data_IF_375452578310
#
_entry.id   IF_375452578310
#
_cell.length_a   1.000
_cell.length_b   1.000
_cell.length_c   1.000
_cell.angle_alpha   90.00
_cell.angle_beta   90.00
_cell.angle_gamma   90.00
#
_symmetry.space_group_name_H-M   'P 1'
#
loop_
_entity.id
_entity.type
_entity.pdbx_description
1 polymer ?
#
# COMPACT_ATOMS: atom_id res chain seq x y z
N UNK A 1 5.54 -40.67 -3.64
CA UNK A 1 6.44 -39.00 -3.98
C UNK A 1 6.79 -38.73 -3.00
N UNK A 2 7.97 -38.37 -2.64
CA UNK A 2 8.58 -37.61 -1.49
C UNK A 2 8.88 -36.11 -1.59
N UNK A 3 8.41 -35.11 -0.98
CA UNK A 3 8.22 -33.56 -1.36
C UNK A 3 9.64 -33.55 -1.13
N UNK A 4 10.05 -32.64 -1.64
CA UNK A 4 11.96 -32.19 -1.62
C UNK A 4 12.32 -31.52 -0.64
N UNK A 5 13.34 -31.73 0.35
CA UNK A 5 13.46 -30.54 0.94
C UNK A 5 13.78 -29.07 0.62
N UNK A 6 13.92 -29.25 -0.07
CA UNK A 6 14.42 -27.71 -0.85
C UNK A 6 13.31 -26.97 -1.24
N UNK A 7 11.71 -27.79 -1.53
CA UNK A 7 10.62 -26.38 -1.49
C UNK A 7 10.61 -25.65 -0.33
N UNK A 8 11.12 -26.42 1.27
CA UNK A 8 10.62 -25.69 2.24
C UNK A 8 11.88 -24.67 2.69
N UNK A 9 12.70 -24.30 2.04
CA UNK A 9 13.97 -23.43 2.20
C UNK A 9 13.60 -22.16 1.52
N UNK A 10 12.44 -22.06 0.61
CA UNK A 10 11.90 -21.04 -0.39
C UNK A 10 10.85 -20.53 0.44
N UNK A 11 9.81 -21.05 0.94
CA UNK A 11 9.06 -20.35 2.02
C UNK A 11 9.37 -20.00 3.02
N UNK A 12 10.29 -20.26 3.93
CA UNK A 12 10.94 -19.97 5.36
C UNK A 12 11.20 -17.87 5.22
N UNK A 13 11.77 -17.45 4.18
CA UNK A 13 12.27 -16.43 3.51
C UNK A 13 11.46 -15.07 3.06
N UNK A 14 10.43 -15.56 2.50
CA UNK A 14 9.15 -14.72 2.37
C UNK A 14 8.09 -14.47 3.32
N UNK A 15 8.54 -14.92 4.59
CA UNK A 15 7.43 -14.62 5.92
C UNK A 15 7.53 -13.80 6.65
N UNK A 16 8.74 -13.07 6.52
CA UNK A 16 8.46 -11.56 7.86
C UNK A 16 7.61 -10.44 7.78
N UNK A 17 7.58 -10.56 6.65
CA UNK A 17 6.43 -8.94 6.28
C UNK A 17 4.87 -9.24 6.00
N UNK A 18 4.59 -10.40 6.25
CA UNK A 18 3.15 -10.39 6.31
C UNK A 18 2.67 -10.18 7.44
N UNK A 19 3.18 -10.22 8.05
CA UNK A 19 2.48 -11.08 9.54
C UNK A 19 1.65 -9.34 10.06
N UNK A 20 2.22 -8.72 9.62
CA UNK A 20 1.29 -7.57 11.06
C UNK A 20 0.35 -7.03 10.48
N UNK A 21 -0.34 -7.70 9.65
CA UNK A 21 -1.26 -6.57 8.98
C UNK A 21 -2.19 -7.73 7.95
N UNK A 22 -2.37 -8.77 8.24
CA UNK A 22 -3.52 -9.44 7.37
C UNK A 22 -4.72 -10.48 8.39
N UNK A 23 -6.05 -10.17 8.81
CA UNK A 23 -7.08 -11.00 8.96
C UNK A 23 -6.77 -12.39 8.44
N UNK A 24 -6.72 -12.46 7.14
CA UNK A 24 -6.77 -13.92 6.35
C UNK A 24 -6.17 -13.05 4.80
N UNK A 25 -5.13 -14.03 4.58
CA UNK A 25 -4.15 -13.29 3.17
C UNK A 25 -4.37 -14.29 2.35
N UNK A 26 -4.76 -14.06 1.21
CA UNK A 26 -4.55 -14.42 -0.49
C UNK A 26 -3.91 -13.21 -1.50
N UNK A 27 -2.25 -14.05 -1.75
CA UNK A 27 -1.37 -13.09 -2.60
C UNK A 27 -1.85 -12.64 -3.67
N UNK A 28 -1.41 -11.43 -4.07
CA UNK A 28 -1.14 -11.21 -5.37
C UNK A 28 0.05 -10.74 -5.78
N UNK A 29 0.76 -10.88 -6.88
CA UNK A 29 1.99 -10.51 -7.73
C UNK A 29 1.98 -9.73 -8.25
N UNK A 30 2.70 -8.46 -7.88
CA UNK A 30 2.91 -7.18 -8.65
C UNK A 30 4.86 -7.25 -8.39
N UNK A 31 5.42 -7.17 -9.34
CA UNK A 31 6.91 -7.12 -9.34
C UNK A 31 7.21 -5.93 -8.68
N UNK A 32 7.26 -5.45 -7.54
CA UNK A 32 7.47 -4.60 -6.58
C UNK A 32 9.24 -4.04 -6.14
N UNK A 33 10.02 -5.36 -6.95
CA UNK A 33 11.68 -4.93 -7.08
C UNK A 33 12.02 -3.29 -8.10
N UNK A 34 11.03 -3.51 -8.85
CA UNK A 34 11.26 -2.25 -10.11
C UNK A 34 10.66 -0.96 -9.81
N UNK A 35 9.58 -1.20 -9.25
CA UNK A 35 8.68 -0.01 -8.31
C UNK A 35 8.90 0.67 -7.10
N UNK A 36 10.16 0.17 -6.39
CA UNK A 36 10.88 0.75 -5.14
C UNK A 36 12.31 1.31 -5.55
N UNK A 37 12.75 0.61 -6.88
CA UNK A 37 13.89 1.54 -7.20
C UNK A 37 13.78 2.52 -8.16
N UNK A 38 12.83 2.89 -8.54
CA UNK A 38 11.71 3.91 -9.31
C UNK A 38 11.17 5.33 -8.20
N UNK A 39 10.76 4.34 -7.36
CA UNK A 39 9.84 5.39 -6.40
C UNK A 39 11.35 5.95 -5.30
N UNK A 40 12.60 5.04 -5.41
CA UNK A 40 13.75 5.77 -4.63
C UNK A 40 14.49 6.77 -5.54
N UNK A 41 14.91 6.54 -6.23
CA UNK A 41 15.54 7.27 -7.16
C UNK A 41 14.84 8.45 -7.57
N UNK A 42 13.66 8.61 -7.85
CA UNK A 42 12.91 9.73 -7.71
C UNK A 42 12.32 10.05 -6.12
N UNK A 43 12.31 10.10 -5.38
CA UNK A 43 12.14 10.41 -3.91
C UNK A 43 13.54 11.29 -3.54
N UNK A 44 14.65 10.76 -4.22
CA UNK A 44 15.65 11.32 -3.91
C UNK A 44 16.29 11.97 -5.49
N UNK A 45 14.89 12.63 -5.90
CA UNK A 45 15.25 13.71 -6.73
C UNK A 45 13.79 14.46 -7.29
N UNK A 46 13.88 15.61 -6.56
CA UNK A 46 12.40 16.51 -6.96
C UNK A 46 11.54 16.26 -7.36
N UNK A 47 10.51 15.36 -6.67
CA UNK A 47 9.49 14.76 -7.14
C UNK A 47 8.62 16.24 -6.31
N UNK A 48 7.52 16.59 -7.58
CA UNK A 48 7.02 17.67 -7.99
C UNK A 48 6.16 17.56 -6.21
N UNK A 49 5.82 18.65 -5.70
CA UNK A 49 5.14 18.77 -4.36
C UNK A 49 3.38 18.62 -5.48
N UNK A 50 2.58 17.68 -5.13
CA UNK A 50 1.41 18.01 -5.95
C UNK A 50 0.64 18.86 -5.25
N UNK A 51 -0.16 19.78 -5.86
CA UNK A 51 -1.48 20.54 -5.06
C UNK A 51 -2.11 19.34 -4.50
N UNK A 52 -2.83 19.53 -2.78
CA UNK A 52 -3.55 18.40 -2.31
C UNK A 52 -5.05 18.29 -2.96
N UNK A 53 -5.62 19.22 -3.55
CA UNK A 53 -6.58 18.92 -4.70
C UNK A 53 -6.75 17.99 -5.55
N UNK A 54 -5.29 17.65 -6.01
CA UNK A 54 -5.01 16.69 -7.02
C UNK A 54 -4.63 15.42 -6.21
N UNK A 55 -4.72 15.41 -4.80
CA UNK A 55 -4.32 13.82 -4.33
C UNK A 55 -5.65 12.82 -4.39
N UNK A 56 -5.76 11.65 -3.84
CA UNK A 56 -6.65 10.69 -3.69
C UNK A 56 -7.11 11.09 -2.57
N UNK A 57 -8.50 11.22 -2.24
CA UNK A 57 -9.53 11.50 -1.01
C UNK A 57 -8.80 10.36 0.43
N UNK A 58 -9.02 10.85 1.55
CA UNK A 58 -8.96 9.67 2.60
C UNK A 58 -9.99 9.05 2.29
N UNK A 59 -10.83 8.70 1.57
CA UNK A 59 -12.14 7.62 2.01
C UNK A 59 -11.48 7.02 -0.06
N UNK A 60 -11.10 7.40 -0.72
CA UNK A 60 -10.36 6.78 -1.99
C UNK A 60 -9.24 5.68 -1.32
N UNK A 61 -8.27 6.77 -0.59
CA UNK A 61 -7.26 5.79 0.14
C UNK A 61 -7.37 4.23 1.06
N UNK A 62 -8.65 5.21 1.91
CA UNK A 62 -9.56 3.47 2.90
C UNK A 62 -10.05 2.82 1.88
N UNK A 63 -10.37 3.19 0.99
CA UNK A 63 -11.27 2.16 0.20
C UNK A 63 -10.21 0.86 -0.86
N UNK A 64 -9.08 2.06 -1.60
CA UNK A 64 -8.01 1.17 -2.11
C UNK A 64 -7.17 0.56 -1.26
N UNK A 65 -6.96 0.76 -0.24
CA UNK A 65 -6.60 -0.26 0.97
C UNK A 65 -7.26 -1.18 1.43
N UNK A 66 -8.21 -1.47 2.02
CA UNK A 66 -8.99 -2.33 2.16
C UNK A 66 -9.07 -3.33 1.06
N UNK A 67 -9.18 -2.42 -0.41
CA UNK A 67 -9.01 -3.53 -1.46
C UNK A 67 -8.07 -4.45 -2.14
N UNK A 68 -6.64 -3.62 -1.80
CA UNK A 68 -5.85 -4.24 -2.10
C UNK A 68 -5.34 -5.26 -1.19
N UNK A 69 -6.04 -5.22 -0.08
CA UNK A 69 -5.52 -5.86 1.27
C UNK A 69 -6.53 -6.89 1.58
N UNK A 70 -7.50 -7.01 0.62
CA UNK A 70 -8.66 -7.96 0.30
C UNK A 70 -9.32 -7.58 1.94
N UNK A 71 -9.42 -6.81 2.65
CA UNK A 71 -10.10 -6.38 3.91
C UNK A 71 -11.32 -6.57 3.72
N UNK A 72 -12.60 -6.93 5.12
CA UNK A 72 -13.80 -7.43 4.59
C UNK A 72 -14.11 -5.30 5.17
N UNK A 73 -13.68 -4.10 4.10
CA UNK A 73 -14.29 -3.19 4.57
C UNK A 73 -16.07 -2.81 4.80
N UNK A 74 -16.92 -3.67 4.74
CA UNK A 74 -18.18 -3.71 5.54
C UNK A 74 -18.27 -4.15 6.68
N UNK A 75 -17.23 -5.03 7.47
CA UNK A 75 -17.31 -5.41 8.84
C UNK A 75 -16.43 -4.26 9.47
N UNK A 76 -15.11 -4.10 8.90
CA UNK A 76 -13.85 -2.78 9.35
C UNK A 76 -13.54 -1.87 9.28
N UNK A 77 -14.30 -1.56 8.12
CA UNK A 77 -14.10 -0.27 7.35
C UNK A 77 -15.10 1.15 7.66
N UNK A 78 -16.15 1.02 8.84
CA UNK A 78 -16.48 2.03 9.47
C UNK A 78 -16.06 2.07 10.66
N UNK A 79 -15.29 1.32 11.58
CA UNK A 79 -14.50 1.64 12.47
C UNK A 79 -12.92 2.09 12.26
N UNK A 80 -12.62 1.90 10.65
CA UNK A 80 -11.13 2.33 10.50
C UNK A 80 -11.18 3.63 9.75
N UNK A 81 -10.15 4.62 9.79
CA UNK A 81 -9.93 5.71 9.24
C UNK A 81 -8.31 5.60 8.82
N UNK A 82 -8.21 5.94 7.33
CA UNK A 82 -6.88 6.41 6.55
C UNK A 82 -7.02 8.26 6.24
N UNK A 83 -5.94 8.65 6.46
CA UNK A 83 -5.86 9.95 6.40
C UNK A 83 -4.33 10.24 5.70
N UNK A 84 -4.60 10.51 4.19
CA UNK A 84 -3.61 11.00 3.39
C UNK A 84 -2.78 12.75 3.68
N UNK A 85 -1.53 12.24 3.89
CA UNK A 85 -0.55 13.57 5.01
C UNK A 85 0.05 13.95 4.06
N UNK A 86 0.88 13.11 2.98
CA UNK A 86 1.47 13.96 2.18
C UNK A 86 1.38 12.74 0.84
N UNK A 87 1.41 13.69 -0.74
CA UNK A 87 1.97 12.83 -1.83
C UNK A 87 2.79 14.05 -2.74
N UNK A 88 3.48 13.15 -3.63
CA UNK A 88 4.18 13.28 -4.73
C UNK A 88 4.21 12.98 -5.94
N UNK A 89 4.39 13.87 -7.25
CA UNK A 89 4.35 12.67 -8.05
C UNK A 89 5.34 12.44 -8.67
N UNK A 90 5.32 10.77 -9.14
CA UNK A 90 6.72 10.22 -9.79
C UNK A 90 6.50 10.06 -11.20
N UNK A 91 5.12 10.40 -12.08
CA UNK A 91 5.03 9.91 -13.21
C UNK A 91 3.39 11.06 -13.72
N UNK A 92 3.65 11.04 -14.96
CA UNK A 92 2.35 11.90 -15.41
C UNK A 92 0.83 11.15 -14.87
N UNK A 93 0.67 9.81 -14.26
CA UNK A 93 -0.34 9.43 -13.90
C UNK A 93 -0.04 8.74 -12.68
N UNK A 94 0.89 9.06 -12.20
CA UNK A 94 1.06 8.22 -11.16
C UNK A 94 1.59 9.17 -9.73
N UNK A 95 1.07 9.02 -8.23
CA UNK A 95 1.72 9.90 -7.01
C UNK A 95 2.44 8.62 -5.85
N UNK A 96 3.01 8.99 -5.26
CA UNK A 96 3.11 8.15 -4.12
C UNK A 96 2.71 9.27 -3.00
N UNK A 97 1.78 8.30 -2.37
CA UNK A 97 1.65 9.13 -0.99
C UNK A 97 1.91 8.58 0.43
N UNK A 98 2.08 8.90 1.78
CA UNK A 98 2.32 9.19 2.48
C UNK A 98 0.74 8.79 3.55
N UNK A 99 0.50 7.99 3.77
CA UNK A 99 -0.53 8.22 4.66
C UNK A 99 -0.70 7.32 6.18
N UNK A 100 -1.74 7.82 6.81
CA UNK A 100 -1.79 6.81 7.94
C UNK A 100 -3.01 6.46 8.54
N UNK A 101 -3.33 5.03 8.89
CA UNK A 101 -4.12 4.35 8.83
C UNK A 101 -4.27 3.58 10.37
N UNK A 102 -5.64 4.44 10.89
CA UNK A 102 -6.07 3.78 12.14
C UNK A 102 -7.01 2.41 12.01
N UNK A 103 -6.93 1.38 12.03
CA UNK A 103 -7.51 0.11 11.56
C UNK A 103 -8.15 -0.06 12.60
N UNK A 104 -9.28 -0.95 12.81
CA UNK A 104 -10.15 -1.18 14.06
C UNK A 104 -9.70 -2.32 14.58
N UNK A 105 -9.02 -2.94 14.12
CA UNK A 105 -8.15 -4.34 14.71
C UNK A 105 -7.03 -4.00 15.30
N UNK A 106 -6.11 -2.92 15.12
CA UNK A 106 -4.77 -2.17 15.58
C UNK A 106 -5.03 -1.19 16.44
N UNK A 107 -4.30 -1.38 18.12
CA UNK A 107 -4.26 -0.42 19.27
C UNK A 107 -3.32 0.96 18.39
N UNK A 108 -2.47 0.50 17.87
CA UNK A 108 -2.03 1.78 17.57
C UNK A 108 -1.94 2.27 15.64
N UNK A 109 -1.76 3.74 15.34
CA UNK A 109 -1.81 3.87 13.75
C UNK A 109 -0.33 3.26 12.60
N UNK A 110 -0.92 2.71 11.61
CA UNK A 110 0.03 2.44 10.94
C UNK A 110 0.06 3.31 9.89
N UNK A 111 1.86 3.50 10.12
CA UNK A 111 1.91 4.52 8.62
C UNK A 111 2.39 3.74 7.45
N UNK A 112 1.91 4.17 6.46
CA UNK A 112 1.86 3.58 5.06
C UNK A 112 2.20 4.34 4.05
N UNK A 113 3.23 4.33 3.03
CA UNK A 113 3.43 4.71 2.03
C UNK A 113 2.40 3.84 0.82
N UNK A 114 1.93 4.62 0.15
CA UNK A 114 0.62 3.96 -1.02
C UNK A 114 1.46 4.59 -2.37
N UNK A 115 1.44 3.33 -3.33
CA UNK A 115 1.25 4.24 -4.75
C UNK A 115 0.32 4.63 -5.12
N UNK A 116 -0.67 5.55 -6.05
CA UNK A 116 -1.80 6.05 -6.47
C UNK A 116 -1.50 5.67 -8.04
N UNK A 117 -2.05 5.01 -8.85
CA UNK A 117 -1.79 5.23 -10.63
C UNK A 117 -4.17 5.98 -11.03
N UNK A 118 -3.49 6.88 -11.64
CA UNK A 118 -4.88 7.80 -12.01
C UNK A 118 -4.43 9.01 -12.45
N UNK A 119 -5.71 9.73 -12.19
CA UNK A 119 -5.66 11.08 -12.35
C UNK A 119 -6.89 11.45 -11.45
N UNK A 120 -6.87 12.84 -10.95
CA UNK A 120 -7.41 13.61 -9.56
C UNK A 120 -9.06 13.15 -9.45
N UNK A 121 -9.66 12.86 -8.53
CA UNK A 121 -10.65 12.18 -8.36
C UNK A 121 -11.00 10.88 -8.73
N UNK A 122 -10.17 10.30 -9.37
CA UNK A 122 -10.08 9.06 -9.99
C UNK A 122 -8.52 7.77 -9.39
N UNK A 123 -8.30 8.42 -8.51
CA UNK A 123 -6.91 7.50 -8.03
C UNK A 123 -7.26 5.90 -7.73
N UNK A 124 -5.94 5.34 -8.26
CA UNK A 124 -6.39 3.58 -8.12
C UNK A 124 -5.08 3.18 -6.75
N UNK A 125 -5.14 3.12 -5.82
CA UNK A 125 -4.10 2.41 -4.99
C UNK A 125 -3.49 0.88 -5.96
N UNK A 126 -2.39 0.89 -6.34
CA UNK A 126 -2.21 -0.08 -7.03
C UNK A 126 -0.62 -0.83 -6.08
N UNK A 127 -0.27 -0.08 -4.59
CA UNK A 127 0.76 -0.76 -4.27
C UNK A 127 0.79 -0.19 -2.68
N UNK A 128 0.99 -0.85 -1.24
CA UNK A 128 1.15 0.05 -0.13
C UNK A 128 2.20 -0.99 0.68
N UNK A 129 2.84 0.32 1.30
CA UNK A 129 3.78 -0.52 2.24
C UNK A 129 3.67 -0.14 3.41
N UNK A 130 3.95 -0.65 4.36
CA UNK A 130 4.00 -0.52 5.99
C UNK A 130 5.26 0.32 5.87
N UNK A 131 5.73 1.52 6.95
CA UNK A 131 6.58 1.97 7.09
C UNK A 131 7.35 1.91 8.03
#
# INVERSE_FOLDING_TARGET
>A
MILDAKFLVGVAVGGVLGIALAPHSGQLGIDFSQLQNTILARATGEGEVTDKGNWPTDEEAKQGLFVLSKWDIKNFGSQSTVIVNRCISIGENTIACEMRAKLSWLKEEALIEGLFRGKPENWTLVSAKTR
#
